data_IF_992038748745
#
_entry.id   IF_992038748745
#
_cell.length_a   1.000
_cell.length_b   1.000
_cell.length_c   1.000
_cell.angle_alpha   90.00
_cell.angle_beta   90.00
_cell.angle_gamma   90.00
#
_symmetry.space_group_name_H-M   'P 1'
#
loop_
_entity.id
_entity.type
_entity.pdbx_description
1 polymer ?
#
# COMPACT_ATOMS: atom_id res chain seq x y z
N UNK A 1 4.44 -1.23 20.80
CA UNK A 1 4.44 -0.42 19.66
C UNK A 1 3.15 -0.13 19.12
N UNK A 2 2.45 0.84 18.72
CA UNK A 2 1.22 0.62 17.90
C UNK A 2 1.48 1.93 16.75
N UNK A 3 1.46 1.54 15.61
CA UNK A 3 1.29 1.54 13.80
C UNK A 3 0.05 2.16 13.71
N UNK A 4 -0.16 3.07 12.76
CA UNK A 4 -0.61 3.04 11.96
C UNK A 4 -0.68 2.30 10.90
N UNK A 5 -1.72 1.09 10.83
CA UNK A 5 -1.41 0.28 9.99
C UNK A 5 -2.65 -0.15 9.12
N UNK A 6 -2.12 -0.20 7.72
CA UNK A 6 -3.26 -0.07 6.58
C UNK A 6 -3.67 -1.11 6.80
N UNK A 7 -5.69 -1.23 6.14
CA UNK A 7 -6.27 -2.54 6.10
C UNK A 7 -5.41 -3.45 4.67
N UNK A 8 -5.14 -2.63 4.08
CA UNK A 8 -4.90 -4.16 3.13
C UNK A 8 -3.22 -4.28 2.76
N UNK A 9 -3.07 -5.69 3.88
CA UNK A 9 -2.04 -6.52 3.43
C UNK A 9 -1.83 -7.35 2.37
N UNK A 10 -0.50 -7.60 2.47
CA UNK A 10 -0.23 -7.80 1.13
C UNK A 10 0.95 -9.30 1.72
N UNK A 11 0.41 -10.46 1.39
CA UNK A 11 1.07 -11.31 1.11
C UNK A 11 2.12 -12.02 0.17
N UNK A 12 3.02 -12.30 -0.14
CA UNK A 12 3.25 -12.91 -1.43
C UNK A 12 4.58 -14.82 -0.89
N UNK A 13 4.33 -14.85 -1.75
CA UNK A 13 5.42 -16.65 -1.86
C UNK A 13 6.43 -16.73 -2.83
N UNK A 14 7.58 -17.09 -2.82
CA UNK A 14 8.37 -17.58 -3.79
C UNK A 14 7.51 -17.69 -5.50
N UNK A 15 6.81 -18.21 -5.09
CA UNK A 15 6.04 -19.03 -6.18
C UNK A 15 5.12 -17.68 -7.27
N UNK A 16 5.65 -17.02 -6.36
CA UNK A 16 4.86 -15.32 -7.10
C UNK A 16 5.63 -14.85 -8.04
N UNK A 17 6.40 -14.90 -7.69
CA UNK A 17 8.00 -14.30 -8.70
C UNK A 17 8.22 -15.04 -9.45
N UNK A 18 8.96 -14.13 -11.13
CA UNK A 18 9.77 -15.26 -11.83
C UNK A 18 10.76 -14.00 -12.14
N UNK A 19 11.79 -14.66 -11.28
CA UNK A 19 13.53 -14.05 -11.75
C UNK A 19 13.46 -12.67 -10.81
N UNK A 20 12.95 -12.86 -9.24
CA UNK A 20 12.43 -11.88 -8.42
C UNK A 20 11.96 -11.10 -8.71
N UNK A 21 10.87 -10.65 -9.69
CA UNK A 21 9.58 -9.81 -10.19
C UNK A 21 8.89 -10.66 -9.83
N UNK A 22 7.87 -9.55 -9.22
CA UNK A 22 6.28 -9.90 -8.96
C UNK A 22 5.39 -10.09 -10.15
N UNK A 23 4.83 -11.69 -10.44
CA UNK A 23 4.30 -12.12 -11.59
C UNK A 23 2.72 -12.61 -11.88
N UNK A 24 2.95 -12.80 -9.84
CA UNK A 24 0.69 -13.15 -9.62
C UNK A 24 0.00 -11.83 -9.89
N UNK A 25 -1.29 -11.59 -10.95
CA UNK A 25 -1.89 -11.22 -11.29
C UNK A 25 -2.87 -10.56 -9.81
N UNK A 26 -3.23 -11.63 -8.93
CA UNK A 26 -3.56 -11.28 -7.64
C UNK A 26 -3.33 -10.44 -6.87
N UNK A 27 -1.89 -10.64 -6.90
CA UNK A 27 -1.04 -10.13 -5.78
C UNK A 27 -0.94 -8.34 -6.01
N UNK A 28 -0.35 -8.55 -7.89
CA UNK A 28 -0.28 -7.21 -7.92
C UNK A 28 -1.57 -6.46 -8.39
N UNK A 29 -2.55 -6.80 -8.15
CA UNK A 29 -3.60 -5.90 -7.69
C UNK A 29 -4.12 -5.50 -6.57
N UNK A 30 -3.66 -6.64 -5.26
CA UNK A 30 -3.99 -6.07 -3.95
C UNK A 30 -2.66 -5.20 -3.68
N UNK A 31 -1.32 -4.96 -4.18
CA UNK A 31 -0.81 -4.02 -4.46
C UNK A 31 -0.73 -2.97 -4.73
N UNK A 32 -1.64 -2.52 -5.61
CA UNK A 32 -2.02 -1.80 -6.09
C UNK A 32 -3.22 -0.93 -5.07
N UNK A 33 -4.39 -1.64 -4.51
CA UNK A 33 -4.86 -1.60 -3.62
C UNK A 33 -4.40 -0.82 -2.39
N UNK A 34 -3.20 -1.53 -1.73
CA UNK A 34 -2.54 -0.94 -0.49
C UNK A 34 -1.60 0.71 -1.30
N UNK A 35 -1.30 0.57 -2.69
CA UNK A 35 -0.54 1.74 -2.66
C UNK A 35 -1.73 2.83 -2.75
N UNK A 36 -2.88 2.40 -3.00
CA UNK A 36 -4.14 3.80 -3.58
C UNK A 36 -4.34 4.32 -2.13
N UNK A 37 -4.59 3.17 -0.99
CA UNK A 37 -4.96 3.58 0.53
C UNK A 37 -3.72 4.09 0.80
N UNK A 38 -2.25 4.34 0.89
CA UNK A 38 -1.24 4.99 1.77
C UNK A 38 -1.24 6.56 0.44
N UNK A 39 -1.73 6.47 -0.85
CA UNK A 39 -2.08 7.79 -1.71
C UNK A 39 -2.73 8.06 -0.47
N UNK A 40 -4.48 7.74 -0.15
CA UNK A 40 -5.29 8.70 0.11
C UNK A 40 -5.11 9.17 1.87
N UNK A 41 -4.05 8.10 2.45
CA UNK A 41 -3.56 8.92 3.59
C UNK A 41 -2.71 9.83 3.77
N UNK A 42 -1.82 10.26 2.99
CA UNK A 42 -0.48 11.08 2.81
C UNK A 42 -1.13 12.06 2.13
N UNK A 43 -2.27 12.15 1.05
CA UNK A 43 -2.95 13.19 0.65
C UNK A 43 -3.62 14.08 1.89
N UNK A 44 -4.64 13.30 2.87
CA UNK A 44 -5.60 13.74 3.83
C UNK A 44 -4.49 14.51 4.81
N UNK A 45 -3.23 14.09 5.30
CA UNK A 45 -2.39 14.14 5.76
C UNK A 45 -1.73 15.34 5.31
N UNK A 46 -1.80 16.08 4.18
CA UNK A 46 -1.52 16.87 3.88
C UNK A 46 -2.28 17.78 3.67
N UNK A 47 -3.54 17.81 3.54
CA UNK A 47 -4.75 18.59 3.18
C UNK A 47 -4.60 19.50 4.82
N UNK A 48 -4.66 18.77 5.76
CA UNK A 48 -4.68 19.08 7.50
C UNK A 48 -3.58 19.84 7.38
N UNK A 49 -2.60 20.24 7.11
CA UNK A 49 -1.65 20.75 7.11
C UNK A 49 -1.88 22.26 6.82
N UNK A 50 -2.33 22.19 5.58
CA UNK A 50 -2.81 23.42 4.60
C UNK A 50 -3.61 24.25 5.61
N UNK A 51 -4.66 23.57 6.80
CA UNK A 51 -5.85 24.20 7.01
C UNK A 51 -5.11 24.91 8.66
N UNK A 52 -4.06 24.54 9.17
CA UNK A 52 -3.79 24.85 10.17
C UNK A 52 -2.71 25.80 10.20
N UNK A 53 -2.07 26.69 9.14
CA UNK A 53 -1.41 27.81 8.86
C UNK A 53 -2.33 29.32 8.74
#
# INVERSE_FOLDING_TARGET
>A
FEAFALPTAVYATDKDFTDGVLRSEAILKRVAQAVDEVGFVLANRSAGRIAAE
#
